data_IF_689569456609
#
_entry.id   IF_689569456609
#
_cell.length_a   1.000
_cell.length_b   1.000
_cell.length_c   1.000
_cell.angle_alpha   90.00
_cell.angle_beta   90.00
_cell.angle_gamma   90.00
#
_symmetry.space_group_name_H-M   'P 1'
#
loop_
_entity.id
_entity.type
_entity.pdbx_description
1 polymer ?
#
# COMPACT_ATOMS: atom_id res chain seq x y z
N UNK A 1 7.67 -31.18 27.69
CA UNK A 1 7.22 -30.96 27.15
C UNK A 1 6.56 -31.21 27.06
N UNK A 2 6.67 -30.93 27.52
CA UNK A 2 5.85 -30.29 26.28
C UNK A 2 5.98 -30.27 26.14
N UNK A 3 5.59 -29.92 26.81
CA UNK A 3 5.19 -29.93 25.80
C UNK A 3 5.03 -29.44 25.42
N UNK A 4 5.45 -28.82 25.93
CA UNK A 4 4.79 -28.71 25.26
C UNK A 4 5.06 -28.03 24.78
N UNK A 5 5.54 -28.51 24.87
CA UNK A 5 5.11 -27.75 23.99
C UNK A 5 4.76 -27.49 23.80
N UNK A 6 5.16 -27.61 23.89
CA UNK A 6 4.28 -27.22 23.43
C UNK A 6 4.12 -26.57 22.69
N UNK A 7 4.43 -26.27 23.19
CA UNK A 7 3.86 -25.88 22.55
C UNK A 7 4.08 -25.58 22.39
N UNK A 8 4.45 -25.42 22.25
CA UNK A 8 4.52 -24.48 21.56
C UNK A 8 4.34 -24.41 20.74
N UNK A 9 4.81 -24.43 21.26
CA UNK A 9 4.70 -24.10 20.50
C UNK A 9 4.43 -23.89 19.73
N UNK A 10 4.44 -23.47 20.02
CA UNK A 10 4.30 -22.78 19.01
C UNK A 10 3.64 -22.54 19.09
N UNK A 11 3.82 -22.75 19.43
CA UNK A 11 3.96 -21.80 18.94
C UNK A 11 3.81 -21.29 18.25
N UNK A 12 3.92 -21.51 18.45
CA UNK A 12 4.03 -20.60 17.74
C UNK A 12 4.03 -20.59 16.96
N UNK A 13 4.19 -20.71 16.96
CA UNK A 13 4.14 -20.56 16.51
C UNK A 13 3.32 -19.87 16.15
N UNK A 14 3.09 -19.29 16.24
CA UNK A 14 3.01 -18.93 15.65
C UNK A 14 2.54 -18.21 15.05
N UNK A 15 2.58 -19.48 15.12
CA UNK A 15 1.61 -18.29 14.17
C UNK A 15 2.61 -17.14 13.69
N UNK A 16 3.65 -16.82 13.17
CA UNK A 16 3.77 -15.34 13.23
C UNK A 16 3.22 -14.78 12.09
N UNK A 17 2.56 -13.30 12.89
CA UNK A 17 2.19 -12.36 11.74
C UNK A 17 3.34 -12.69 10.52
N UNK A 18 2.96 -12.03 9.14
CA UNK A 18 4.04 -11.56 8.27
C UNK A 18 4.13 -10.40 8.81
N UNK A 19 5.70 -10.21 8.77
CA UNK A 19 6.45 -8.36 8.68
C UNK A 19 6.35 -8.16 7.73
N UNK A 20 5.63 -7.12 7.80
CA UNK A 20 5.16 -6.03 6.86
C UNK A 20 6.23 -5.06 6.43
N UNK A 21 7.03 -4.84 5.58
CA UNK A 21 8.28 -3.98 5.88
C UNK A 21 7.90 -2.58 5.62
N UNK A 22 8.08 -1.73 6.91
CA UNK A 22 7.25 -0.12 6.85
C UNK A 22 7.67 0.70 5.60
N UNK A 23 6.84 1.50 5.72
CA UNK A 23 6.98 2.48 4.60
C UNK A 23 7.96 4.15 4.84
N UNK A 24 7.61 4.23 6.25
CA UNK A 24 8.23 5.31 6.81
C UNK A 24 9.83 5.17 6.92
N UNK A 25 10.51 3.88 6.40
CA UNK A 25 11.71 3.99 6.53
C UNK A 25 12.50 5.42 5.80
N UNK A 26 13.42 6.24 6.79
CA UNK A 26 14.52 7.06 5.76
C UNK A 26 15.10 6.81 5.11
N UNK A 27 14.52 8.13 4.36
CA UNK A 27 15.04 7.93 2.39
C UNK A 27 16.00 9.08 2.88
N UNK A 28 17.44 9.08 2.02
CA UNK A 28 18.04 10.30 1.79
C UNK A 28 17.97 11.18 0.94
N UNK A 29 18.28 12.24 1.35
CA UNK A 29 17.17 13.35 0.63
C UNK A 29 16.25 14.13 0.77
N UNK A 30 15.31 13.17 1.84
CA UNK A 30 14.02 13.41 1.70
C UNK A 30 13.66 12.90 3.61
N UNK A 31 12.39 13.88 3.16
CA UNK A 31 11.99 14.41 4.89
C UNK A 31 10.56 13.90 5.07
N UNK A 32 10.73 12.69 6.07
CA UNK A 32 8.93 12.28 6.08
C UNK A 32 8.17 13.44 6.87
N UNK A 33 6.99 13.67 6.41
CA UNK A 33 6.08 14.33 6.39
C UNK A 33 4.58 13.58 7.33
N UNK A 34 4.56 12.54 6.17
CA UNK A 34 3.14 12.36 6.96
C UNK A 34 3.02 10.63 6.79
N UNK A 35 2.31 10.01 7.73
CA UNK A 35 2.42 8.80 7.48
C UNK A 35 0.93 8.47 8.03
N UNK A 36 0.19 7.26 7.13
CA UNK A 36 -1.02 6.90 7.17
C UNK A 36 -1.21 5.26 6.97
N UNK A 37 -1.85 4.46 8.36
CA UNK A 37 -2.20 3.21 7.97
C UNK A 37 -3.23 2.94 7.51
N UNK A 38 -3.24 1.99 6.83
CA UNK A 38 -4.90 1.24 6.98
C UNK A 38 -5.55 1.77 5.81
N UNK A 39 -4.93 3.06 4.78
CA UNK A 39 -5.98 3.61 3.90
C UNK A 39 -6.66 2.86 2.80
N UNK A 40 -7.71 2.91 3.08
CA UNK A 40 -8.55 1.91 2.05
C UNK A 40 -8.31 2.37 0.48
N UNK A 41 -8.23 1.64 -0.15
CA UNK A 41 -8.02 1.36 -1.93
C UNK A 41 -9.60 0.73 -2.79
N UNK A 42 -9.82 0.98 -3.94
CA UNK A 42 -10.57 1.06 -5.03
C UNK A 42 -10.06 -0.40 -5.18
N UNK A 43 -10.59 -1.29 -5.27
CA UNK A 43 -9.81 -2.45 -6.20
C UNK A 43 -10.77 -2.93 -7.29
N UNK A 44 -10.45 -2.90 -8.46
CA UNK A 44 -10.93 -2.96 -9.70
C UNK A 44 -10.61 -3.98 -10.64
N UNK A 45 -11.21 -5.20 -11.35
CA UNK A 45 -11.15 -6.06 -12.17
C UNK A 45 -10.42 -7.39 -11.29
N UNK A 46 -9.04 -7.84 -11.78
CA UNK A 46 -8.41 -9.25 -11.11
C UNK A 46 -7.47 -8.89 -9.78
N UNK A 47 -7.55 -8.85 -9.09
CA UNK A 47 -6.85 -8.93 -8.15
C UNK A 47 -5.33 -9.97 -8.30
N UNK A 48 -4.01 -9.50 -8.28
CA UNK A 48 -3.25 -10.67 -9.03
C UNK A 48 -3.06 -11.70 -7.65
N UNK A 49 -3.35 -12.52 -8.19
CA UNK A 49 -3.05 -13.73 -7.24
C UNK A 49 -1.67 -14.07 -6.41
N UNK A 50 -0.79 -13.57 -6.92
CA UNK A 50 0.67 -13.26 -6.50
C UNK A 50 0.93 -12.48 -4.98
N UNK A 51 0.18 -11.42 -5.25
CA UNK A 51 -0.11 -10.42 -4.26
C UNK A 51 0.15 -10.79 -2.49
N UNK A 52 0.96 -10.25 -1.76
CA UNK A 52 1.25 -10.40 -0.71
C UNK A 52 1.27 -9.49 0.10
N UNK A 53 1.18 -9.50 1.47
CA UNK A 53 0.94 -8.30 2.74
C UNK A 53 3.00 -7.80 2.41
N UNK A 54 2.47 -6.59 1.97
CA UNK A 54 3.82 -6.07 2.04
C UNK A 54 4.66 -5.41 0.98
N UNK A 55 3.60 -6.13 -0.18
CA UNK A 55 4.46 -5.76 -1.26
C UNK A 55 4.17 -4.46 -1.89
N UNK A 56 4.84 -3.75 -2.56
CA UNK A 56 5.09 -2.48 -2.87
C UNK A 56 4.01 -1.77 -3.62
N UNK A 57 3.09 -0.69 -3.62
CA UNK A 57 2.24 0.11 -4.70
C UNK A 57 3.13 1.28 -4.95
N UNK A 58 3.02 1.21 -6.54
CA UNK A 58 3.39 2.31 -6.92
C UNK A 58 2.14 3.61 -7.73
N UNK A 59 1.84 4.56 -7.04
CA UNK A 59 0.94 5.40 -7.41
C UNK A 59 1.25 6.01 -8.85
N UNK A 60 -0.17 6.26 -10.14
CA UNK A 60 0.81 6.97 -11.20
C UNK A 60 -0.88 7.77 -11.55
N UNK A 61 -0.10 8.93 -11.40
CA UNK A 61 -0.87 10.27 -11.49
C UNK A 61 -1.88 10.35 -13.00
N UNK A 62 -2.60 9.89 -13.57
CA UNK A 62 -3.42 9.96 -14.65
C UNK A 62 -4.40 11.11 -15.26
N UNK A 63 -3.88 12.16 -16.24
CA UNK A 63 -3.55 13.10 -16.32
C UNK A 63 -5.14 13.05 -17.98
N UNK A 64 -4.76 12.30 -18.40
CA UNK A 64 -5.39 12.19 -20.10
C UNK A 64 -6.59 11.38 -19.82
N UNK A 65 -7.18 10.82 -18.65
CA UNK A 65 -8.58 10.19 -18.92
C UNK A 65 -9.38 11.38 -18.88
N UNK A 66 -10.20 11.06 -20.11
CA UNK A 66 -11.66 12.48 -20.15
C UNK A 66 -12.75 12.41 -18.78
N UNK A 67 -13.05 11.11 -18.50
CA UNK A 67 -13.78 10.86 -17.23
C UNK A 67 -12.90 11.40 -16.07
N UNK A 68 -12.21 11.48 -15.59
CA UNK A 68 -11.21 10.90 -14.54
C UNK A 68 -9.81 11.93 -14.47
N UNK A 69 -9.65 12.95 -14.95
CA UNK A 69 -8.23 13.59 -15.42
C UNK A 69 -7.50 13.18 -14.03
N UNK A 70 -8.13 13.38 -12.90
CA UNK A 70 -6.78 13.62 -11.60
C UNK A 70 -7.22 11.76 -10.90
N UNK A 71 -7.11 10.70 -11.65
CA UNK A 71 -6.92 9.70 -11.30
C UNK A 71 -5.78 9.32 -10.85
N UNK A 72 -5.65 8.56 -9.39
CA UNK A 72 -4.76 7.68 -9.08
C UNK A 72 -4.69 6.59 -9.44
N UNK A 73 -3.90 5.74 -10.07
CA UNK A 73 -3.99 4.41 -10.67
C UNK A 73 -2.97 3.67 -9.63
N UNK A 74 -2.91 2.34 -9.52
CA UNK A 74 -2.41 1.38 -8.20
C UNK A 74 -1.41 0.32 -8.65
N UNK A 75 -0.24 0.41 -8.87
CA UNK A 75 0.47 -0.33 -9.75
C UNK A 75 1.21 -1.50 -8.40
N UNK A 76 0.43 -3.20 -8.49
CA UNK A 76 1.28 -3.46 -7.87
C UNK A 76 2.57 -4.11 -8.35
N UNK A 77 3.73 -3.76 -7.44
CA UNK A 77 5.17 -4.13 -7.66
C UNK A 77 5.08 -5.54 -7.16
N UNK A 78 6.14 -6.21 -8.19
CA UNK A 78 7.13 -6.13 -8.87
C UNK A 78 6.51 -6.35 -10.20
N UNK A 79 5.64 -6.75 -10.48
CA UNK A 79 5.47 -6.97 -12.02
C UNK A 79 4.17 -5.75 -12.80
N UNK A 80 4.39 -4.62 -11.55
CA UNK A 80 3.46 -3.57 -12.37
C UNK A 80 2.45 -3.40 -12.50
N UNK A 81 1.59 -4.47 -11.96
CA UNK A 81 0.16 -4.80 -12.24
C UNK A 81 -0.97 -3.72 -11.93
N UNK A 82 -1.82 -3.18 -12.61
CA UNK A 82 -2.74 -2.47 -12.42
C UNK A 82 -3.77 -3.06 -11.99
N UNK A 83 -4.32 -2.82 -10.41
CA UNK A 83 -5.61 -2.97 -9.57
C UNK A 83 -6.66 -2.68 -8.72
N UNK A 84 -6.03 -1.24 -9.03
CA UNK A 84 -7.15 -0.77 -8.67
C UNK A 84 -6.79 0.73 -9.03
N UNK A 85 -7.47 2.07 -7.57
CA UNK A 85 -7.26 3.29 -8.02
C UNK A 85 -7.46 4.02 -6.60
N UNK A 86 -6.73 4.98 -6.13
CA UNK A 86 -7.44 5.81 -4.99
C UNK A 86 -8.87 6.53 -5.10
N UNK A 87 -9.39 6.36 -4.06
CA UNK A 87 -10.91 6.95 -3.84
C UNK A 87 -10.75 8.87 -3.74
N UNK A 88 -12.03 9.28 -3.85
CA UNK A 88 -11.92 10.92 -3.78
C UNK A 88 -12.19 10.83 -2.03
N UNK A 89 -11.15 11.57 -2.11
CA UNK A 89 -10.50 11.90 -0.77
C UNK A 89 -9.32 12.79 -0.44
N UNK A 90 -9.30 12.78 0.76
CA UNK A 90 -8.01 13.69 0.94
C UNK A 90 -6.96 12.92 0.64
N UNK A 91 -6.67 12.12 0.99
CA UNK A 91 -5.18 11.36 0.66
C UNK A 91 -5.09 11.40 -0.61
N UNK A 92 -5.98 11.48 -1.58
CA UNK A 92 -6.03 10.99 -3.11
C UNK A 92 -5.49 12.63 -3.56
N UNK A 93 -5.43 13.32 -2.76
CA UNK A 93 -4.98 14.96 -3.42
C UNK A 93 -3.59 15.44 -2.66
N UNK A 94 -3.60 14.50 -1.70
CA UNK A 94 -2.07 14.76 -1.23
C UNK A 94 -1.16 13.97 -2.04
N UNK A 95 -1.76 12.78 -2.66
CA UNK A 95 -0.62 12.10 -3.41
C UNK A 95 -0.26 13.12 -4.66
N UNK A 96 -1.65 13.59 -5.26
CA UNK A 96 -1.37 14.11 -6.17
C UNK A 96 -0.39 15.28 -6.17
N UNK A 97 -0.76 16.27 -4.66
CA UNK A 97 0.25 17.37 -4.82
C UNK A 97 1.46 16.56 -4.71
N UNK A 98 1.63 15.56 -4.25
CA UNK A 98 3.27 15.29 -3.77
C UNK A 98 4.23 14.82 -5.54
N UNK A 99 3.40 14.12 -5.77
CA UNK A 99 3.98 13.73 -7.18
C UNK A 99 4.20 14.63 -7.96
N UNK A 100 3.23 16.03 -8.08
CA UNK A 100 3.45 17.00 -9.07
C UNK A 100 4.55 18.13 -8.55
N UNK A 101 5.22 17.76 -7.41
CA UNK A 101 6.09 18.61 -6.55
C UNK A 101 7.32 17.68 -7.13
N UNK A 102 6.86 16.58 -7.29
CA UNK A 102 8.54 15.84 -7.48
C UNK A 102 9.07 15.52 -6.13
N UNK A 103 8.03 15.05 -5.30
CA UNK A 103 7.97 14.64 -3.88
C UNK A 103 7.94 13.08 -3.94
N UNK A 104 8.24 12.55 -2.69
CA UNK A 104 8.03 10.66 -3.09
C UNK A 104 6.63 10.29 -1.95
N UNK A 105 6.31 9.70 -2.78
CA UNK A 105 5.03 9.05 -2.06
C UNK A 105 5.37 7.36 -2.11
N UNK A 106 5.52 6.83 -0.85
CA UNK A 106 5.48 5.53 -0.68
C UNK A 106 4.54 4.76 0.11
N UNK A 107 4.06 3.61 -0.40
CA UNK A 107 3.37 2.37 -0.14
C UNK A 107 2.93 0.85 -0.23
N UNK A 108 2.82 0.53 0.68
CA UNK A 108 2.78 -1.01 0.59
C UNK A 108 1.50 -1.72 1.03
N UNK A 109 0.98 -3.05 0.36
CA UNK A 109 -0.43 -3.48 1.00
C UNK A 109 0.04 -3.92 2.91
N UNK A 110 -1.21 -3.32 3.05
CA UNK A 110 -0.87 -3.77 4.76
C UNK A 110 -2.02 -5.00 4.63
N UNK A 111 -3.39 -4.89 3.93
CA UNK A 111 -4.10 -5.86 3.98
C UNK A 111 -5.18 -6.22 2.84
N UNK A 112 -5.59 -7.15 2.42
CA UNK A 112 -6.38 -7.62 1.63
C UNK A 112 -7.08 -8.64 1.87
N UNK A 113 -8.69 -8.47 1.77
CA UNK A 113 -9.71 -9.60 2.21
C UNK A 113 -10.55 -9.93 1.56
N UNK A 114 -10.74 -10.52 1.13
CA UNK A 114 -12.27 -11.53 0.30
C UNK A 114 -13.48 -11.17 0.86
N UNK A 115 -14.43 -10.33 0.70
CA UNK A 115 -15.35 -10.27 0.95
C UNK A 115 -16.95 -10.25 -0.04
N UNK A 116 -17.52 -11.58 -0.04
CA UNK A 116 -18.35 -11.89 -1.20
C UNK A 116 -17.68 -11.86 -2.29
N UNK A 117 -17.88 -10.88 -3.23
CA UNK A 117 -17.47 -10.82 -4.38
C UNK A 117 -16.14 -9.82 -5.08
N UNK A 118 -16.03 -9.16 -3.44
CA UNK A 118 -15.22 -7.99 -3.26
C UNK A 118 -13.61 -8.38 -2.81
N UNK A 119 -12.86 -7.81 -2.82
CA UNK A 119 -11.61 -7.70 -2.31
C UNK A 119 -11.58 -5.96 -1.73
N UNK A 120 -11.27 -6.05 -0.44
CA UNK A 120 -10.81 -4.98 0.17
C UNK A 120 -9.54 -4.68 0.47
N UNK A 121 -8.73 -3.91 -0.30
CA UNK A 121 -7.51 -3.45 0.16
C UNK A 121 -6.83 -2.37 0.61
N UNK A 122 -6.15 -2.38 1.88
CA UNK A 122 -5.53 -1.35 2.62
C UNK A 122 -4.18 -1.26 2.47
N UNK A 123 -4.04 0.16 2.35
CA UNK A 123 -2.35 0.33 1.99
C UNK A 123 -1.92 0.86 3.41
N UNK A 124 -0.70 1.00 3.67
CA UNK A 124 -0.15 1.84 4.60
C UNK A 124 0.95 3.16 3.31
N UNK A 125 0.64 4.26 3.55
CA UNK A 125 1.25 4.91 2.57
C UNK A 125 1.80 6.41 3.64
N UNK A 126 3.46 6.47 3.03
CA UNK A 126 4.15 7.33 4.01
C UNK A 126 4.46 8.81 2.48
N UNK A 127 4.31 9.43 3.26
CA UNK A 127 4.62 10.71 2.67
C UNK A 127 6.40 11.96 2.73
N UNK A 128 7.13 11.89 1.86
CA UNK A 128 8.45 12.43 2.07
C UNK A 128 8.43 13.44 1.15
N UNK A 129 8.75 14.68 1.62
CA UNK A 129 9.13 15.99 1.11
C UNK A 129 11.08 16.00 0.66
N UNK A 130 10.82 16.06 -0.66
CA UNK A 130 12.65 16.20 -0.71
C UNK A 130 13.02 17.81 -0.11
N UNK A 131 14.42 17.45 0.04
CA UNK A 131 15.06 18.16 0.60
C UNK A 131 15.85 19.35 0.19
N UNK A 132 15.79 20.23 0.27
CA UNK A 132 16.56 21.61 -0.40
C UNK A 132 18.11 21.39 -0.86
#
# INVERSE_FOLDING_TARGET
>A
MGLLDIFKSDKVKSSQAPVIKPVDEPIEGYTLKYSYKDVVAVQIGEFPNWAELGNKVVFVHVTDDKFNPNSIRLLLVPQKKWFGYMGENKIKDMIIDYLERGDKVEARISSFEKVKYDIIVKLNIAFFKKNK
#
